data_IF_876557372721
#
_entry.id   IF_876557372721
#
_cell.length_a   1.000
_cell.length_b   1.000
_cell.length_c   1.000
_cell.angle_alpha   90.00
_cell.angle_beta   90.00
_cell.angle_gamma   90.00
#
_symmetry.space_group_name_H-M   'P 1'
#
loop_
_entity.id
_entity.type
_entity.pdbx_description
1 polymer ?
#
# COMPACT_ATOMS: atom_id res chain seq x y z
N UNK A 1 -11.53 5.97 -0.81
CA UNK A 1 -10.94 6.88 0.39
C UNK A 1 -11.49 4.94 1.53
N UNK A 2 -11.20 5.45 3.16
CA UNK A 2 -11.07 4.12 4.09
C UNK A 2 -12.08 4.04 4.06
N UNK A 3 -13.58 5.02 4.23
CA UNK A 3 -14.84 5.03 4.37
C UNK A 3 -15.54 4.46 3.49
N UNK A 4 -15.40 4.25 2.24
CA UNK A 4 -15.79 4.04 0.98
C UNK A 4 -15.71 2.37 1.17
N UNK A 5 -14.56 1.67 1.96
CA UNK A 5 -13.87 0.36 1.60
C UNK A 5 -14.87 -0.24 3.13
N UNK A 6 -15.09 0.35 3.96
CA UNK A 6 -15.92 -0.04 5.23
C UNK A 6 -16.94 0.12 4.73
N UNK A 7 -18.01 0.91 3.73
CA UNK A 7 -19.39 0.47 3.48
C UNK A 7 -19.26 -0.10 2.48
N UNK A 8 -18.77 -0.17 1.40
CA UNK A 8 -18.57 -1.89 0.54
C UNK A 8 -18.59 -2.79 1.13
N UNK A 9 -17.77 -3.27 2.17
CA UNK A 9 -17.88 -4.57 3.25
C UNK A 9 -19.27 -4.74 3.94
N UNK A 10 -19.90 -3.71 4.45
CA UNK A 10 -21.28 -3.68 4.93
C UNK A 10 -22.20 -3.92 4.21
N UNK A 11 -22.61 -3.44 3.34
CA UNK A 11 -23.28 -3.77 1.91
C UNK A 11 -23.12 -4.81 1.28
N UNK A 12 -22.13 -5.39 1.81
CA UNK A 12 -21.91 -7.08 0.69
C UNK A 12 -22.44 -7.97 2.12
N UNK A 13 -22.44 -7.41 3.36
CA UNK A 13 -22.86 -8.02 4.61
C UNK A 13 -21.84 -8.80 5.33
N UNK A 14 -20.72 -8.38 5.10
CA UNK A 14 -19.29 -7.74 6.61
C UNK A 14 -18.86 -6.70 7.25
N UNK A 15 -19.20 -6.88 8.47
CA UNK A 15 -18.99 -6.14 9.37
C UNK A 15 -17.59 -6.20 10.22
N UNK A 16 -16.65 -7.52 9.87
CA UNK A 16 -15.50 -7.72 10.49
C UNK A 16 -15.22 -8.29 9.50
N UNK A 17 -13.74 -8.14 9.37
CA UNK A 17 -12.97 -8.34 8.10
C UNK A 17 -11.12 -8.37 8.00
N UNK A 18 -10.69 -9.69 7.45
CA UNK A 18 -9.21 -9.31 7.12
C UNK A 18 -9.20 -8.50 5.88
N UNK A 19 -7.90 -7.75 5.77
CA UNK A 19 -8.12 -7.01 4.66
C UNK A 19 -6.67 -6.51 4.00
N UNK A 20 -6.17 -6.77 2.86
CA UNK A 20 -4.56 -6.53 2.55
C UNK A 20 -4.51 -5.53 1.61
N UNK A 21 -3.61 -4.52 1.87
CA UNK A 21 -3.48 -3.21 0.85
C UNK A 21 -2.09 -2.73 0.06
N UNK A 22 -2.43 -2.80 -0.89
CA UNK A 22 -0.50 -2.91 -1.95
C UNK A 22 -0.16 -1.11 -2.33
N UNK A 23 0.44 -0.95 -2.13
CA UNK A 23 0.91 0.92 -2.35
C UNK A 23 -0.16 1.94 -1.70
N UNK A 24 -0.92 2.53 -2.89
CA UNK A 24 -1.91 3.34 -2.14
C UNK A 24 -3.07 2.67 -1.00
N UNK A 25 -3.11 1.51 -1.84
CA UNK A 25 -4.52 0.70 -0.74
C UNK A 25 -3.65 0.04 0.17
N UNK A 26 -2.37 0.03 0.37
CA UNK A 26 -2.18 0.24 1.97
C UNK A 26 -1.68 1.00 2.68
N UNK A 27 -1.77 2.82 2.09
CA UNK A 27 -2.02 3.83 2.55
C UNK A 27 -3.33 4.09 3.29
N UNK A 28 -4.53 3.92 1.93
CA UNK A 28 -5.78 3.95 2.28
C UNK A 28 -6.13 2.59 4.11
N UNK A 29 -5.68 1.72 3.95
CA UNK A 29 -5.67 0.76 4.83
C UNK A 29 -4.86 1.37 6.05
N UNK A 30 -4.02 1.29 6.01
CA UNK A 30 -3.48 2.21 7.34
C UNK A 30 -4.24 3.16 7.78
N UNK A 31 -5.07 4.27 7.48
CA UNK A 31 -5.90 4.94 7.97
C UNK A 31 -7.48 4.54 8.28
N UNK A 32 -7.79 3.33 7.73
CA UNK A 32 -9.03 2.22 7.97
C UNK A 32 -8.88 2.02 9.21
N UNK A 33 -7.47 1.63 9.77
CA UNK A 33 -7.88 0.41 10.96
C UNK A 33 -7.70 1.51 11.80
N UNK A 34 -7.09 2.88 11.52
CA UNK A 34 -7.11 3.79 13.45
C UNK A 34 -8.07 4.75 12.93
N UNK A 35 -8.94 4.70 12.06
CA UNK A 35 -10.36 5.36 12.07
C UNK A 35 -11.57 4.06 11.92
N UNK A 36 -11.44 2.50 12.41
CA UNK A 36 -12.45 1.68 12.28
C UNK A 36 -11.88 0.89 12.57
N UNK A 37 -11.42 0.89 13.69
CA UNK A 37 -10.30 -0.74 14.20
C UNK A 37 -11.10 -2.06 14.54
N UNK A 38 -12.11 -1.80 14.77
CA UNK A 38 -13.22 -2.75 15.37
C UNK A 38 -13.85 -3.68 14.21
N UNK A 39 -13.67 -3.15 13.09
CA UNK A 39 -13.98 -3.81 11.56
C UNK A 39 -12.75 -4.60 11.29
N UNK A 40 -11.76 -4.63 11.73
CA UNK A 40 -10.60 -5.29 10.90
C UNK A 40 -9.99 -6.18 12.15
N UNK A 41 -9.88 -7.48 11.53
CA UNK A 41 -9.35 -9.28 12.33
C UNK A 41 -7.86 -9.33 11.98
N UNK A 42 -7.43 -8.65 10.90
CA UNK A 42 -6.26 -9.12 10.85
C UNK A 42 -5.97 -7.78 9.59
N UNK A 43 -4.68 -7.28 9.19
CA UNK A 43 -4.17 -6.46 7.84
C UNK A 43 -3.03 -6.96 7.53
N UNK A 44 -2.66 -7.37 6.15
CA UNK A 44 -1.54 -6.95 5.80
C UNK A 44 -1.33 -5.81 4.55
N UNK A 45 0.12 -4.68 4.57
CA UNK A 45 -0.05 -4.01 3.92
C UNK A 45 1.59 -4.31 3.35
N UNK A 46 1.58 -4.02 1.62
CA UNK A 46 1.87 -4.28 0.87
C UNK A 46 3.20 -3.34 0.28
N UNK A 47 4.97 -3.21 0.40
CA UNK A 47 5.39 -2.51 -0.19
C UNK A 47 5.42 -1.11 -0.05
N UNK A 48 5.02 -1.04 1.21
CA UNK A 48 4.95 0.40 1.39
C UNK A 48 5.24 1.05 3.03
N UNK A 49 6.00 2.12 3.54
CA UNK A 49 6.14 2.60 5.19
C UNK A 49 5.28 3.81 4.75
N UNK A 50 4.39 4.12 6.57
CA UNK A 50 3.61 4.86 6.71
C UNK A 50 4.06 5.86 6.01
N UNK A 51 3.49 7.23 5.07
CA UNK A 51 3.20 8.28 4.71
C UNK A 51 3.94 9.15 5.39
N UNK A 52 3.92 9.47 6.68
CA UNK A 52 4.51 10.60 7.20
C UNK A 52 6.06 10.43 7.98
N UNK A 53 6.53 8.85 7.41
CA UNK A 53 8.05 8.48 7.41
C UNK A 53 8.62 8.54 6.32
N UNK A 54 7.97 8.28 4.93
CA UNK A 54 8.63 8.38 3.47
C UNK A 54 8.74 10.56 3.83
N UNK A 55 7.73 11.32 4.13
CA UNK A 55 7.71 12.93 4.00
C UNK A 55 8.68 13.63 5.17
N UNK A 56 9.15 12.58 6.65
CA UNK A 56 10.09 12.89 7.25
C UNK A 56 11.28 12.40 7.16
N UNK A 57 11.77 11.77 5.85
CA UNK A 57 13.10 11.33 5.73
C UNK A 57 13.45 11.54 4.14
N UNK A 58 13.28 12.41 3.46
CA UNK A 58 13.35 12.80 2.52
C UNK A 58 14.87 13.41 2.19
N UNK A 59 15.61 12.79 1.42
CA UNK A 59 16.52 13.26 0.82
C UNK A 59 16.68 13.58 -0.41
N UNK A 60 18.23 13.22 -0.60
CA UNK A 60 18.48 13.19 -2.72
C UNK A 60 18.14 11.41 -3.21
N UNK A 61 18.75 10.80 -2.29
CA UNK A 61 18.09 9.68 -3.01
C UNK A 61 16.97 9.11 -2.94
N UNK A 62 15.63 9.86 -1.83
CA UNK A 62 14.33 8.96 -1.54
C UNK A 62 13.64 10.03 -2.86
N UNK A 63 14.37 11.52 -3.21
CA UNK A 63 13.36 12.21 -4.08
C UNK A 63 13.64 12.03 -5.31
N UNK A 64 14.55 11.14 -5.84
CA UNK A 64 15.09 10.53 -6.64
C UNK A 64 14.15 9.60 -7.72
N UNK A 65 14.33 8.52 -6.29
CA UNK A 65 13.76 6.92 -6.12
C UNK A 65 12.28 7.53 -6.51
N UNK A 66 12.02 7.96 -6.02
CA UNK A 66 10.25 8.70 -5.65
C UNK A 66 9.96 10.36 -6.28
N UNK A 67 10.60 10.23 -7.31
CA UNK A 67 10.20 12.18 -7.92
C UNK A 67 8.72 11.90 -8.20
N UNK A 68 7.38 10.98 -8.25
CA UNK A 68 6.46 11.30 -8.82
C UNK A 68 5.80 11.60 -7.42
N UNK A 69 6.43 11.52 -5.87
CA UNK A 69 5.70 12.07 -4.62
C UNK A 69 5.90 13.60 -5.30
N UNK A 70 6.75 14.17 -5.73
CA UNK A 70 6.88 15.73 -5.73
C UNK A 70 6.25 16.31 -6.86
N UNK A 71 6.33 15.53 -7.97
CA UNK A 71 5.55 15.79 -8.98
C UNK A 71 4.06 15.76 -9.43
N UNK A 72 3.93 14.62 -8.61
CA UNK A 72 2.53 14.60 -8.81
C UNK A 72 1.60 15.45 -7.96
N UNK A 73 2.17 15.93 -7.29
CA UNK A 73 1.26 17.08 -5.62
C UNK A 73 1.93 18.71 -6.37
N UNK A 74 2.34 18.90 -7.52
CA UNK A 74 2.69 20.24 -8.43
C UNK A 74 1.13 20.49 -8.66
N UNK A 75 0.89 22.35 -8.48
CA UNK A 75 -0.48 23.32 -8.44
C UNK A 75 -0.48 22.82 -10.00
N UNK A 76 -1.76 23.58 -10.70
CA UNK A 76 -2.13 24.24 -11.44
C UNK A 76 -2.46 23.35 -12.80
N UNK A 77 -2.62 21.91 -12.16
CA UNK A 77 -2.79 20.76 -13.48
C UNK A 77 -1.59 20.35 -14.10
N UNK A 78 -0.22 20.45 -13.56
CA UNK A 78 1.01 20.68 -14.40
C UNK A 78 0.92 18.90 -14.71
N UNK A 79 1.08 18.00 -13.40
CA UNK A 79 1.33 16.54 -13.63
C UNK A 79 -0.04 16.16 -14.79
N UNK A 80 -1.17 16.54 -14.22
CA UNK A 80 -2.08 16.40 -15.33
C UNK A 80 -1.95 16.44 -16.91
N UNK A 81 -1.68 17.83 -17.35
CA UNK A 81 -1.20 17.94 -18.87
C UNK A 81 0.08 16.96 -19.48
N UNK A 82 1.04 16.97 -18.44
CA UNK A 82 2.20 16.49 -19.05
C UNK A 82 1.97 14.95 -19.21
N UNK A 83 1.19 14.42 -18.13
CA UNK A 83 0.83 12.86 -18.17
C UNK A 83 -0.03 12.81 -19.18
N UNK A 84 -0.86 13.44 -19.56
CA UNK A 84 -1.96 13.32 -20.47
C UNK A 84 -1.79 13.55 -21.88
N UNK A 85 -0.71 13.80 -22.01
CA UNK A 85 0.28 14.44 -22.84
C UNK A 85 0.61 12.38 -23.54
N UNK A 86 0.73 11.81 -23.22
CA UNK A 86 1.03 10.31 -23.14
C UNK A 86 1.31 9.58 -22.10
N UNK A 87 -0.37 9.02 -21.59
CA UNK A 87 -0.38 8.36 -20.13
C UNK A 87 0.08 6.89 -20.18
N UNK A 88 0.43 6.52 -21.67
CA UNK A 88 0.49 4.99 -21.51
C UNK A 88 2.14 5.23 -21.50
N UNK A 89 3.09 6.18 -22.13
CA UNK A 89 4.21 6.47 -21.60
C UNK A 89 4.63 6.64 -20.15
N UNK A 90 3.65 7.04 -19.78
CA UNK A 90 4.30 7.88 -18.26
C UNK A 90 4.00 6.66 -17.36
N UNK A 91 3.07 5.94 -17.39
CA UNK A 91 2.60 4.17 -16.84
C UNK A 91 3.81 3.61 -16.78
N UNK A 92 3.78 3.09 -18.14
CA UNK A 92 5.16 2.49 -17.99
C UNK A 92 5.83 2.56 -17.78
N UNK A 93 6.88 3.61 -17.71
CA UNK A 93 8.14 3.69 -17.58
C UNK A 93 7.85 4.17 -15.95
N UNK A 94 6.79 4.39 -15.12
CA UNK A 94 7.34 4.09 -13.45
C UNK A 94 6.88 2.52 -13.25
N UNK A 95 6.29 1.74 -13.96
CA UNK A 95 6.00 0.10 -14.10
C UNK A 95 7.60 -0.48 -13.73
N UNK A 96 7.85 0.00 -15.09
CA UNK A 96 9.20 -0.41 -15.18
C UNK A 96 10.51 -0.16 -14.26
N UNK A 97 10.17 1.27 -13.58
CA UNK A 97 11.21 1.89 -12.67
C UNK A 97 11.25 1.29 -11.31
N UNK A 98 9.63 0.81 -10.75
CA UNK A 98 9.39 -0.33 -9.71
C UNK A 98 9.39 -1.20 -9.58
N UNK A 99 9.19 -2.12 -10.84
CA UNK A 99 9.69 -3.73 -10.71
C UNK A 99 11.05 -3.83 -11.12
N UNK A 100 11.45 -5.23 -10.80
CA UNK A 100 12.74 -6.24 -10.89
C UNK A 100 12.56 -6.66 -12.09
N UNK A 101 11.21 -6.90 -12.12
CA UNK A 101 11.32 -7.42 -13.89
C UNK A 101 9.97 -7.31 -14.42
N UNK A 102 9.71 -7.13 -15.40
CA UNK A 102 8.28 -5.99 -16.31
C UNK A 102 8.03 -7.01 -16.64
N UNK A 103 8.75 -7.97 -16.98
CA UNK A 103 7.79 -9.29 -17.89
C UNK A 103 6.87 -9.69 -17.25
N UNK A 104 6.74 -9.66 -16.23
CA UNK A 104 5.58 -9.93 -15.10
C UNK A 104 4.50 -9.60 -15.20
N UNK A 105 4.40 -8.80 -15.94
CA UNK A 105 3.27 -7.77 -16.57
C UNK A 105 2.62 -8.69 -17.28
N UNK A 106 1.32 -8.90 -17.55
CA UNK A 106 0.46 -9.68 -18.96
C UNK A 106 0.48 -8.69 -19.84
N UNK A 107 0.51 -8.91 -21.24
CA UNK A 107 0.05 -8.14 -22.07
C UNK A 107 -1.37 -7.91 -21.74
N UNK A 108 -2.43 -8.02 -21.14
CA UNK A 108 -3.69 -8.32 -20.92
C UNK A 108 -3.88 -6.76 -20.00
N UNK A 109 -2.88 -7.44 -18.67
CA UNK A 109 -2.57 -6.43 -17.09
C UNK A 109 -2.43 -5.11 -17.42
N UNK A 110 -1.30 -4.97 -18.71
CA UNK A 110 -0.89 -3.81 -19.35
C UNK A 110 -2.03 -2.77 -19.83
N UNK A 111 -2.42 -3.47 -20.90
CA UNK A 111 -3.41 -3.36 -21.54
C UNK A 111 -4.75 -2.34 -20.37
N UNK A 112 -5.15 -3.14 -19.85
CA UNK A 112 -6.31 -2.75 -18.65
C UNK A 112 -5.79 -1.43 -17.32
N UNK A 113 -4.56 -1.59 -17.50
CA UNK A 113 -3.54 -0.39 -16.82
C UNK A 113 -4.02 1.04 -17.40
N UNK A 114 -3.21 0.64 -19.16
CA UNK A 114 -3.18 1.50 -19.86
C UNK A 114 -4.91 1.99 -20.04
N UNK A 115 -5.63 1.64 -20.41
CA UNK A 115 -7.02 1.57 -20.73
C UNK A 115 -7.35 2.27 -19.73
N UNK A 116 -7.55 2.29 -18.21
CA UNK A 116 -8.24 3.11 -17.42
C UNK A 116 -7.25 4.46 -17.11
N UNK A 117 -5.93 4.42 -16.52
CA UNK A 117 -5.17 5.28 -16.46
C UNK A 117 -5.17 6.25 -17.77
N UNK A 118 -5.16 5.86 -18.92
CA UNK A 118 -5.82 6.82 -20.21
C UNK A 118 -6.84 8.11 -19.76
N UNK A 119 -7.54 7.50 -19.01
CA UNK A 119 -8.88 8.41 -18.36
C UNK A 119 -8.26 9.59 -18.31
N UNK A 120 -8.77 11.11 -18.64
CA UNK A 120 -8.03 11.64 -17.96
C UNK A 120 -8.38 12.76 -16.71
N UNK A 121 -9.88 11.85 -15.91
CA UNK A 121 -10.26 11.83 -14.81
C UNK A 121 -9.48 11.07 -14.05
N UNK A 122 -8.84 10.28 -14.16
CA UNK A 122 -8.38 9.31 -13.43
C UNK A 122 -6.96 9.80 -13.56
N UNK A 123 -6.52 10.36 -13.97
CA UNK A 123 -5.32 11.44 -14.04
C UNK A 123 -5.41 12.10 -13.02
N UNK A 124 -6.23 12.93 -13.07
CA UNK A 124 -6.38 13.89 -12.39
C UNK A 124 -6.61 13.55 -10.53
N UNK A 125 -7.64 12.28 -10.69
CA UNK A 125 -7.88 11.35 -9.21
C UNK A 125 -6.49 10.78 -8.44
N UNK A 126 -5.63 10.08 -9.16
CA UNK A 126 -4.24 10.04 -8.91
C UNK A 126 -3.41 10.78 -8.07
N UNK A 127 -3.40 12.48 -8.98
CA UNK A 127 -2.58 13.30 -8.33
C UNK A 127 -3.71 13.80 -7.87
N UNK A 128 -4.55 13.97 -6.91
CA UNK A 128 -5.45 14.41 -5.85
C UNK A 128 -5.05 13.51 -4.47
N UNK A 129 -5.14 11.78 -5.00
CA UNK A 129 -4.59 11.61 -4.00
C UNK A 129 -3.03 11.49 -3.65
N UNK A 130 -2.20 11.98 -4.58
CA UNK A 130 -0.88 12.31 -4.28
C UNK A 130 -0.36 13.83 -3.47
N UNK A 131 -1.55 14.70 -3.74
CA UNK A 131 -1.71 16.12 -2.88
C UNK A 131 -2.37 15.26 -1.44
N UNK A 132 -3.33 14.91 -1.53
CA UNK A 132 -3.72 14.60 0.29
C UNK A 132 -2.68 13.74 0.90
N UNK A 133 -2.20 12.95 0.02
CA UNK A 133 -1.12 12.36 1.01
C UNK A 133 0.10 13.41 1.45
N UNK A 134 0.28 14.74 0.36
CA UNK A 134 1.20 15.82 1.01
C UNK A 134 0.90 16.41 1.44
N UNK A 135 -0.18 16.69 2.25
CA UNK A 135 -1.33 17.43 3.06
C UNK A 135 -1.80 17.21 4.02
N UNK A 136 -3.01 17.29 3.80
CA UNK A 136 -4.20 16.90 4.68
C UNK A 136 -4.03 15.44 5.51
N UNK A 137 -3.61 14.52 4.82
CA UNK A 137 -3.05 12.80 5.01
C UNK A 137 -2.48 13.04 6.14
N UNK A 138 -1.14 14.16 5.97
CA UNK A 138 -0.03 14.39 7.30
C UNK A 138 -0.67 15.03 8.45
N UNK A 139 -1.62 15.89 8.42
CA UNK A 139 -2.83 16.33 9.67
C UNK A 139 -3.33 15.37 10.16
N UNK A 140 -3.88 14.53 9.60
CA UNK A 140 -4.52 13.33 9.87
C UNK A 140 -3.67 12.25 10.76
N UNK A 141 -2.15 11.98 10.31
CA UNK A 141 -1.63 10.98 11.05
C UNK A 141 -0.76 11.63 12.05
N UNK A 142 -0.72 13.21 12.20
CA UNK A 142 -0.27 13.86 13.07
C UNK A 142 -1.24 14.16 14.10
N UNK A 143 -2.62 14.01 14.06
CA UNK A 143 -3.43 14.48 14.85
C UNK A 143 -3.54 13.20 15.72
N UNK A 144 -3.71 11.87 15.44
CA UNK A 144 -3.49 10.65 15.96
C UNK A 144 -1.93 9.61 15.82
N UNK A 145 -1.16 10.21 16.35
CA UNK A 145 0.30 9.98 16.10
C UNK A 145 0.42 9.12 16.90
N UNK A 146 -0.24 8.96 18.27
CA UNK A 146 -0.04 8.23 19.39
C UNK A 146 -0.83 6.82 19.58
N UNK A 147 -1.85 7.15 18.40
CA UNK A 147 -2.41 5.80 18.28
C UNK A 147 -1.74 4.85 16.94
N UNK A 148 -2.10 3.07 18.42
CA UNK A 148 -1.39 2.59 17.20
C UNK A 148 -2.75 1.44 16.32
N UNK A 149 -1.90 1.16 15.66
CA UNK A 149 -2.78 -0.45 14.89
C UNK A 149 -2.75 -1.68 16.03
N UNK A 150 -3.86 -1.94 16.56
CA UNK A 150 -4.18 -2.77 17.35
C UNK A 150 -4.29 -3.66 17.07
N UNK A 151 -4.79 -4.25 15.52
CA UNK A 151 -4.78 -5.94 15.43
C UNK A 151 -3.62 -6.60 14.44
N UNK A 152 -3.20 -7.45 14.39
CA UNK A 152 -2.33 -8.21 14.14
C UNK A 152 -1.81 -7.60 12.55
N UNK A 153 -0.44 -7.33 12.56
CA UNK A 153 0.07 -6.62 10.87
C UNK A 153 0.98 -7.72 10.15
N UNK A 154 0.63 -8.15 9.34
CA UNK A 154 1.87 -8.64 8.27
C UNK A 154 2.29 -7.59 7.41
N UNK A 155 4.03 -7.34 7.43
CA UNK A 155 4.18 -6.59 6.37
C UNK A 155 4.94 -7.12 5.18
N UNK A 156 4.67 -6.97 3.70
CA UNK A 156 5.43 -7.90 3.08
C UNK A 156 6.04 -6.31 1.93
N UNK A 157 7.50 -7.01 1.67
CA UNK A 157 8.01 -5.74 0.59
C UNK A 157 9.03 -6.43 -0.44
N UNK A 158 9.19 -5.55 -1.50
CA UNK A 158 10.12 -5.83 -2.33
C UNK A 158 11.77 -6.04 -2.08
N UNK A 159 12.52 -6.87 -1.88
CA UNK A 159 13.78 -6.96 -2.08
C UNK A 159 14.91 -6.60 -2.50
N UNK A 160 14.37 -6.05 -3.80
CA UNK A 160 14.66 -5.79 -4.89
C UNK A 160 14.38 -4.01 -5.14
N UNK A 161 12.99 -3.65 -4.95
CA UNK A 161 12.69 -2.36 -4.27
C UNK A 161 13.60 -1.29 -3.24
N UNK A 162 12.72 -0.08 -3.45
CA UNK A 162 13.65 0.98 -2.83
C UNK A 162 13.01 1.30 -1.29
N UNK A 163 12.13 0.27 -0.51
CA UNK A 163 11.54 -0.19 0.80
C UNK A 163 13.08 -0.87 1.49
N UNK A 164 13.24 -1.80 0.87
CA UNK A 164 14.23 -2.69 1.34
C UNK A 164 15.88 -1.80 1.35
N UNK A 165 16.15 -0.72 0.44
CA UNK A 165 17.31 -0.43 0.61
C UNK A 165 17.31 0.90 1.55
N UNK A 166 16.09 1.54 1.88
CA UNK A 166 16.09 2.86 2.25
C UNK A 166 15.69 2.26 4.12
N UNK A 167 15.00 2.22 4.44
CA UNK A 167 14.11 1.71 5.50
C UNK A 167 14.52 0.44 6.21
N UNK A 168 14.64 -0.25 7.77
CA UNK A 168 14.45 -0.56 8.07
C UNK A 168 12.64 -0.89 8.41
N UNK A 169 12.30 -1.69 7.65
CA UNK A 169 10.70 -1.41 6.79
C UNK A 169 9.59 -2.12 8.44
N UNK A 170 10.37 -3.51 8.80
CA UNK A 170 9.74 -3.56 10.40
C UNK A 170 9.63 -2.53 11.46
N UNK A 171 10.70 -2.30 11.37
CA UNK A 171 11.03 -1.38 12.92
C UNK A 171 10.36 -0.27 12.66
N UNK A 172 10.35 0.12 11.10
CA UNK A 172 9.42 1.99 11.07
C UNK A 172 7.97 1.21 11.19
N UNK A 173 7.16 0.09 10.94
CA UNK A 173 5.82 -0.21 11.70
C UNK A 173 5.96 -0.42 12.64
N UNK A 174 6.85 -0.66 13.33
CA UNK A 174 6.70 -1.04 14.84
C UNK A 174 6.52 0.32 16.10
N UNK A 175 6.52 1.49 14.94
CA UNK A 175 6.08 2.43 15.45
C UNK A 175 4.86 2.90 15.43
N UNK A 176 4.26 2.72 14.65
CA UNK A 176 2.95 2.67 14.67
C UNK A 176 1.70 1.67 14.65
N UNK A 177 2.40 0.32 15.30
CA UNK A 177 1.76 -0.82 15.52
C UNK A 177 1.99 -2.09 16.33
N UNK A 178 0.97 -2.64 17.27
CA UNK A 178 1.16 -3.44 18.74
C UNK A 178 2.09 -4.77 18.40
N UNK A 179 1.55 -5.57 17.24
CA UNK A 179 2.21 -6.87 16.90
C UNK A 179 2.10 -6.40 15.21
N UNK A 180 3.55 -6.34 14.81
CA UNK A 180 4.46 -6.51 13.07
C UNK A 180 5.47 -7.75 12.97
N UNK A 181 4.52 -8.19 11.94
CA UNK A 181 5.61 -9.09 11.98
C UNK A 181 5.46 -9.09 9.96
N UNK A 182 6.89 -9.52 9.70
CA UNK A 182 6.79 -9.42 7.56
C UNK A 182 8.44 -9.74 7.12
N UNK A 183 8.37 -9.97 5.86
CA UNK A 183 9.59 -10.12 5.22
C UNK A 183 9.36 -9.41 4.12
N UNK A 184 10.59 -9.56 3.60
CA UNK A 184 11.37 -9.17 2.16
C UNK A 184 10.84 -10.42 1.15
N UNK A 185 10.16 -10.03 0.11
CA UNK A 185 10.32 -10.85 -0.68
C UNK A 185 11.18 -11.07 -1.96
N UNK A 186 11.47 -11.71 -2.78
CA UNK A 186 12.95 -11.75 -3.87
C UNK A 186 11.97 -10.68 -5.24
N UNK A 187 11.77 -9.76 -5.10
CA UNK A 187 10.80 -8.78 -6.24
C UNK A 187 11.02 -7.43 -6.34
N UNK A 188 10.31 -6.65 -7.06
CA UNK A 188 10.35 -5.73 -7.02
C UNK A 188 9.42 -5.10 -6.25
N UNK A 189 8.90 -3.78 -6.54
CA UNK A 189 7.07 -2.84 -5.70
C UNK A 189 6.02 -4.07 -6.19
N UNK A 190 6.11 -4.79 -6.90
CA UNK A 190 4.41 -5.55 -7.53
C UNK A 190 4.59 -6.90 -7.34
N UNK A 191 4.46 -6.94 -5.82
CA UNK A 191 4.58 -8.66 -4.85
C UNK A 191 3.92 -8.96 -5.76
N UNK A 192 2.54 -9.10 -6.15
CA UNK A 192 1.33 -9.48 -6.24
C UNK A 192 1.47 -9.99 -8.01
N UNK A 193 2.51 -9.62 -8.62
CA UNK A 193 2.69 -9.75 -9.98
C UNK A 193 4.12 -10.37 -10.23
N UNK A 194 5.03 -9.82 -9.38
CA UNK A 194 6.85 -10.40 -9.65
C UNK A 194 6.82 -11.50 -8.50
N UNK A 195 6.19 -11.82 -7.41
CA UNK A 195 5.94 -12.90 -7.36
C UNK A 195 4.92 -13.67 -6.23
N UNK A 196 3.99 -14.02 -7.15
CA UNK A 196 2.60 -14.31 -6.88
C UNK A 196 2.61 -15.72 -6.07
N UNK A 197 3.60 -16.49 -5.67
CA UNK A 197 3.38 -17.99 -5.44
C UNK A 197 3.85 -17.37 -3.74
N UNK A 198 4.73 -17.12 -3.49
CA UNK A 198 5.27 -16.16 -2.59
C UNK A 198 4.49 -14.90 -1.77
N UNK A 199 4.01 -14.62 -2.62
CA UNK A 199 3.07 -13.04 -1.75
C UNK A 199 1.34 -14.11 -1.80
N UNK A 200 1.17 -15.09 -2.65
CA UNK A 200 -0.55 -16.21 -1.93
C UNK A 200 0.35 -16.93 -0.55
N UNK A 201 1.10 -17.19 -0.61
CA UNK A 201 2.05 -18.23 0.41
C UNK A 201 1.80 -17.25 1.91
N UNK A 202 2.44 -16.45 2.01
CA UNK A 202 2.73 -15.65 3.23
C UNK A 202 1.04 -15.09 3.42
N UNK A 203 0.46 -14.52 2.78
CA UNK A 203 -1.06 -13.90 2.87
C UNK A 203 -2.01 -15.37 3.54
N UNK A 204 -1.96 -16.54 2.74
CA UNK A 204 -2.64 -17.91 3.57
C UNK A 204 -2.03 -17.78 4.71
N UNK A 205 -0.32 -18.23 5.02
CA UNK A 205 -0.26 -18.47 6.14
C UNK A 205 -0.37 -17.62 7.92
N UNK A 206 -0.72 -15.95 7.20
CA UNK A 206 -0.97 -15.11 8.00
C UNK A 206 -2.48 -15.22 8.43
N UNK A 207 -3.24 -14.92 7.40
CA UNK A 207 -4.62 -15.19 7.29
C UNK A 207 -5.46 -15.97 7.76
N UNK A 208 -4.80 -17.38 7.30
CA UNK A 208 -6.01 -18.88 7.99
C UNK A 208 -5.28 -19.25 8.75
N UNK A 209 -4.05 -20.15 8.26
CA UNK A 209 -3.37 -20.70 9.38
C UNK A 209 -2.94 -20.49 11.05
N UNK A 210 -3.11 -19.31 10.65
CA UNK A 210 -2.93 -18.80 12.31
C UNK A 210 -3.93 -18.75 12.93
N UNK A 211 -5.18 -18.73 12.67
CA UNK A 211 -6.21 -18.76 12.89
C UNK A 211 -7.12 -19.52 13.60
N UNK A 212 -6.24 -20.86 13.40
CA UNK A 212 -6.69 -22.62 13.37
C UNK A 212 -5.99 -22.48 15.00
N UNK A 213 -4.74 -21.79 15.37
CA UNK A 213 -3.86 -22.18 16.53
C UNK A 213 -5.09 -21.52 17.88
N UNK A 214 -5.68 -20.76 17.51
CA UNK A 214 -6.96 -20.26 18.75
C UNK A 214 -7.78 -20.67 19.10
N UNK A 215 -8.69 -22.21 18.12
CA UNK A 215 -9.56 -22.99 18.34
C UNK A 215 -9.35 -24.28 19.18
N UNK A 216 -8.04 -24.63 19.77
CA UNK A 216 -8.15 -26.13 20.03
C UNK A 216 -7.46 -26.17 21.25
N UNK A 217 -7.97 -25.76 22.42
CA UNK A 217 -7.84 -26.39 23.67
C UNK A 217 -8.37 -26.11 24.67
N UNK A 218 -9.72 -26.60 24.53
CA UNK A 218 -10.93 -26.94 25.74
C UNK A 218 -10.63 -28.25 25.72
N UNK A 219 -9.61 -27.77 26.91
CA UNK A 219 -9.37 -29.49 27.76
C UNK A 219 -10.75 -29.37 28.37
N UNK A 220 -11.78 -30.57 28.12
CA UNK A 220 -12.51 -31.54 29.20
C UNK A 220 -12.09 -32.10 30.09
N UNK A 221 -11.42 -31.91 31.16
CA UNK A 221 -12.19 -32.66 32.41
C UNK A 221 -12.97 -33.03 32.79
#
# INVERSE_FOLDING_TARGET
>A
TAQDQVEVMRILGFERFSVVGHDRGGRVLHRLILDHPDCIEKAAVLDIVPTRKIFQTVDKELATAYEHWFFLIQPHNLPEQLIGADPAFYLQAKLRQWSADLSSFTEEAMAEYIRCFSNPDVIHASCEDYRAAASIDLEHDEADIDRQIPCPLLVLWGAKGVMQRRYDVLATWLERAVDVRGRALDCGHFLPEEAPQETVEALLDFFVKESEGVRGEEVRE
#
